data_IF_739610140502
#
_entry.id   IF_739610140502
#
_cell.length_a   1.000
_cell.length_b   1.000
_cell.length_c   1.000
_cell.angle_alpha   90.00
_cell.angle_beta   90.00
_cell.angle_gamma   90.00
#
_symmetry.space_group_name_H-M   'P 1'
#
loop_
_entity.id
_entity.type
_entity.pdbx_description
1 polymer ?
#
# COMPACT_ATOMS: atom_id res chain seq x y z
N UNK A 1 14.09 -23.40 14.25
CA UNK A 1 13.30 -22.33 15.29
C UNK A 1 13.29 -22.17 16.76
N UNK A 2 14.01 -20.94 17.41
CA UNK A 2 13.70 -20.89 18.28
C UNK A 2 12.42 -20.40 19.22
N UNK A 3 11.98 -21.40 19.93
CA UNK A 3 10.86 -21.48 20.62
C UNK A 3 10.55 -19.82 21.26
N UNK A 4 9.60 -19.29 21.15
CA UNK A 4 9.17 -17.79 22.06
C UNK A 4 9.36 -18.03 23.67
N UNK A 5 9.86 -16.77 23.98
CA UNK A 5 9.98 -16.66 25.77
C UNK A 5 8.14 -16.73 25.72
N UNK A 6 7.50 -17.39 27.08
CA UNK A 6 6.29 -17.44 27.58
C UNK A 6 5.65 -16.09 27.23
N UNK A 7 6.04 -15.30 27.52
CA UNK A 7 5.46 -13.86 27.81
C UNK A 7 5.01 -13.42 26.29
N UNK A 8 5.51 -13.78 24.89
CA UNK A 8 5.53 -13.79 23.71
C UNK A 8 4.17 -14.69 23.44
N UNK A 9 4.33 -15.84 23.37
CA UNK A 9 3.11 -16.79 22.90
C UNK A 9 1.49 -16.27 23.05
N UNK A 10 1.17 -16.46 21.85
CA UNK A 10 0.01 -15.83 21.44
C UNK A 10 -0.97 -16.44 22.66
N UNK A 11 -1.73 -15.76 23.15
CA UNK A 11 -2.59 -15.66 24.50
C UNK A 11 -3.75 -16.13 23.88
N UNK A 12 -4.27 -16.56 22.60
CA UNK A 12 -5.39 -17.11 22.03
C UNK A 12 -4.84 -18.45 21.80
N UNK A 13 -5.71 -19.72 21.83
CA UNK A 13 -5.33 -21.12 21.32
C UNK A 13 -5.73 -20.48 19.57
N UNK A 14 -5.15 -21.60 18.74
CA UNK A 14 -5.04 -21.13 17.03
C UNK A 14 -6.45 -21.48 16.88
N UNK A 15 -7.34 -20.28 16.34
CA UNK A 15 -8.54 -20.14 16.17
C UNK A 15 -8.85 -21.28 14.90
N UNK A 16 -9.77 -21.83 15.17
CA UNK A 16 -10.34 -22.87 13.60
C UNK A 16 -9.88 -22.75 12.43
N UNK A 17 -8.99 -22.66 11.62
CA UNK A 17 -8.47 -22.18 10.42
C UNK A 17 -7.48 -23.00 9.65
N UNK A 18 -6.60 -23.93 10.34
CA UNK A 18 -5.36 -24.64 9.77
C UNK A 18 -4.72 -23.85 9.97
N UNK A 19 -4.30 -22.30 9.97
CA UNK A 19 -2.95 -21.74 10.00
C UNK A 19 -2.07 -22.37 10.90
N UNK A 20 -0.55 -22.21 10.90
CA UNK A 20 0.09 -22.81 11.68
C UNK A 20 0.41 -21.64 12.68
N UNK A 21 -0.09 -22.19 14.40
CA UNK A 21 0.27 -21.36 15.36
C UNK A 21 1.50 -20.88 15.22
N UNK A 22 2.42 -21.54 15.13
CA UNK A 22 4.03 -20.86 15.06
C UNK A 22 4.33 -19.75 13.97
N UNK A 23 3.55 -19.40 13.05
CA UNK A 23 3.54 -18.50 11.79
C UNK A 23 2.90 -17.59 12.24
N UNK A 24 1.94 -17.33 13.19
CA UNK A 24 0.93 -16.28 13.29
C UNK A 24 1.34 -15.05 14.36
N UNK A 25 2.92 -14.99 14.50
CA UNK A 25 3.46 -13.68 15.09
C UNK A 25 4.04 -13.19 13.88
N UNK A 26 4.16 -13.89 12.60
CA UNK A 26 5.04 -13.40 11.84
C UNK A 26 4.36 -12.95 10.34
N UNK A 27 3.08 -12.37 11.19
CA UNK A 27 2.40 -12.01 9.60
C UNK A 27 2.88 -11.14 9.31
N UNK A 28 2.73 -10.75 7.73
CA UNK A 28 2.92 -9.75 7.48
C UNK A 28 1.67 -9.17 5.74
N UNK A 29 1.94 -8.34 5.76
CA UNK A 29 0.91 -7.97 4.44
C UNK A 29 1.74 -7.51 3.27
N UNK A 30 0.90 -8.36 1.93
CA UNK A 30 1.57 -7.74 0.91
C UNK A 30 1.04 -6.67 0.00
N UNK A 31 1.78 -5.69 -0.73
CA UNK A 31 1.34 -4.71 -1.83
C UNK A 31 2.18 -5.23 -2.86
N UNK A 32 1.88 -4.93 -4.48
CA UNK A 32 2.38 -4.61 -5.11
C UNK A 32 2.63 -4.30 -6.06
N UNK A 33 2.57 -3.56 -7.48
CA UNK A 33 1.76 -3.21 -8.31
C UNK A 33 3.22 -3.30 -9.52
N UNK A 34 2.95 -4.13 -10.79
CA UNK A 34 3.24 -4.06 -12.13
C UNK A 34 2.84 -3.46 -12.95
N UNK A 35 3.18 -2.24 -13.31
CA UNK A 35 3.77 -1.33 -14.47
C UNK A 35 4.37 -1.20 -15.74
N UNK A 36 2.98 -1.44 -16.54
CA UNK A 36 3.53 -1.90 -18.01
C UNK A 36 2.96 -0.59 -19.32
N UNK A 37 3.71 -0.29 -19.98
CA UNK A 37 2.85 0.26 -21.34
C UNK A 37 1.65 -0.31 -21.59
N UNK A 38 1.29 -0.65 -21.49
CA UNK A 38 -0.39 -1.56 -21.67
C UNK A 38 -1.51 -1.98 -20.34
N UNK A 39 -0.50 -2.20 -19.40
CA UNK A 39 -1.65 -2.57 -18.49
C UNK A 39 -0.82 -2.45 -17.25
N UNK A 40 -1.58 -2.45 -16.13
CA UNK A 40 -0.95 -2.32 -14.29
C UNK A 40 -1.59 -3.56 -14.05
N UNK A 41 -1.31 -3.63 -13.45
CA UNK A 41 -1.21 -4.93 -12.06
C UNK A 41 -1.26 -4.63 -10.34
N UNK A 42 -2.28 -4.18 -9.67
CA UNK A 42 -2.23 -4.15 -8.64
C UNK A 42 -2.32 -5.60 -7.59
N UNK A 43 -1.82 -5.58 -6.23
CA UNK A 43 -1.91 -6.79 -5.86
C UNK A 43 -1.83 -6.57 -4.45
N UNK A 44 -3.24 -7.20 -3.56
CA UNK A 44 -3.25 -6.26 -2.54
C UNK A 44 -3.23 -7.82 -1.24
N UNK A 45 -2.78 -7.91 -0.22
CA UNK A 45 -3.33 -8.80 1.20
C UNK A 45 -2.78 -8.17 2.14
N UNK A 46 -3.78 -8.34 3.05
CA UNK A 46 -4.09 -7.21 4.03
C UNK A 46 -4.54 -5.67 4.20
N UNK A 47 -4.77 -4.60 4.33
CA UNK A 47 -5.46 -3.92 5.07
C UNK A 47 -3.90 -2.32 4.99
N UNK A 48 -3.27 -2.59 4.10
CA UNK A 48 -1.99 -1.14 3.52
C UNK A 48 -3.05 -0.53 2.07
N UNK A 49 -2.51 0.47 1.79
CA UNK A 49 -2.97 1.36 0.69
C UNK A 49 -2.38 1.35 -0.65
N UNK A 50 -3.14 1.18 -1.63
CA UNK A 50 -2.82 1.52 -3.06
C UNK A 50 -3.18 2.79 -3.46
N UNK A 51 -2.60 3.98 -3.84
CA UNK A 51 -3.58 4.84 -4.55
C UNK A 51 -3.12 5.26 -5.94
N UNK A 52 -3.54 5.69 -6.74
CA UNK A 52 -3.55 6.00 -8.35
C UNK A 52 -3.56 7.53 -8.57
N UNK A 53 -3.15 7.99 -8.90
CA UNK A 53 -3.07 9.78 -9.34
C UNK A 53 -3.46 10.06 -10.88
N UNK A 54 -4.37 10.71 -11.37
CA UNK A 54 -4.29 10.76 -12.80
C UNK A 54 -3.90 12.43 -13.27
N UNK A 55 -3.46 12.87 -14.34
CA UNK A 55 -2.61 14.06 -14.92
C UNK A 55 -3.51 15.22 -13.95
N UNK A 56 -4.58 14.98 -13.73
CA UNK A 56 -5.48 16.42 -13.01
C UNK A 56 -5.08 16.63 -11.83
N UNK A 57 -4.29 15.26 -10.94
CA UNK A 57 -4.63 15.42 -9.54
C UNK A 57 -5.40 14.47 -8.91
N UNK A 58 -6.43 14.24 -9.50
CA UNK A 58 -7.98 13.06 -8.89
C UNK A 58 -6.84 11.86 -8.30
N UNK A 59 -7.41 11.79 -7.04
CA UNK A 59 -6.85 10.40 -6.34
C UNK A 59 -8.12 9.32 -6.24
N UNK A 60 -7.83 8.48 -6.50
CA UNK A 60 -8.42 7.14 -6.21
C UNK A 60 -7.44 5.75 -5.72
N UNK A 61 -8.34 4.62 -5.00
CA UNK A 61 -8.44 3.45 -4.94
C UNK A 61 -8.54 2.68 -6.15
N UNK A 62 -7.31 1.87 -6.75
CA UNK A 62 -7.98 0.53 -7.92
C UNK A 62 -9.11 -0.17 -7.11
N UNK A 63 -10.26 0.09 -8.07
CA UNK A 63 -11.33 -1.29 -7.82
C UNK A 63 -11.15 -2.32 -7.30
N UNK A 64 -11.76 -2.26 -5.79
CA UNK A 64 -11.49 -4.07 -5.02
C UNK A 64 -12.70 -5.03 -5.35
N UNK A 65 -12.28 -6.02 -6.14
CA UNK A 65 -13.04 -7.12 -6.49
C UNK A 65 -14.38 -7.43 -4.88
N UNK A 66 -15.77 -6.91 -5.64
CA UNK A 66 -16.30 -7.66 -4.17
C UNK A 66 -15.70 -8.95 -3.42
N UNK A 67 -15.31 -9.18 -2.42
CA UNK A 67 -15.30 -10.60 -1.70
C UNK A 67 -16.00 -10.90 -1.02
N UNK A 68 -17.12 -11.72 -1.21
CA UNK A 68 -17.99 -12.21 0.01
C UNK A 68 -17.40 -13.06 1.34
N UNK A 69 -15.42 -13.18 1.00
CA UNK A 69 -15.26 -13.73 2.18
C UNK A 69 -15.01 -12.84 2.93
N UNK A 70 -14.14 -11.52 2.65
CA UNK A 70 -14.03 -10.12 3.40
C UNK A 70 -15.02 -9.52 4.31
N UNK A 71 -16.19 -10.50 4.89
CA UNK A 71 -17.14 -9.96 5.42
C UNK A 71 -17.08 -9.77 6.89
N UNK A 72 -15.64 -10.02 7.40
CA UNK A 72 -15.41 -10.29 9.00
C UNK A 72 -14.22 -8.70 9.19
N UNK A 73 -13.59 -7.85 8.35
CA UNK A 73 -12.49 -6.97 8.65
C UNK A 73 -11.23 -7.37 9.40
N UNK A 74 -11.10 -8.98 9.30
CA UNK A 74 -9.54 -9.79 9.55
C UNK A 74 -8.63 -9.49 8.17
N UNK A 75 -7.53 -8.92 9.01
CA UNK A 75 -6.79 -8.64 8.38
C UNK A 75 -5.86 -9.77 7.99
N UNK A 76 -6.09 -9.86 6.57
CA UNK A 76 -5.08 -11.49 6.18
C UNK A 76 -3.47 -10.99 5.66
N UNK A 77 -3.10 -12.19 6.24
CA UNK A 77 -1.51 -11.77 5.80
C UNK A 77 -1.00 -12.97 5.30
N UNK A 78 0.35 -12.89 4.84
CA UNK A 78 1.49 -13.91 4.16
C UNK A 78 1.01 -15.36 5.03
N UNK A 79 1.26 -15.04 6.49
CA UNK A 79 1.45 -16.43 7.39
C UNK A 79 0.31 -16.96 7.36
N UNK A 80 -1.35 -16.51 6.86
CA UNK A 80 -2.31 -17.08 6.63
C UNK A 80 -2.02 -18.65 5.63
N UNK A 81 -2.86 -19.90 6.14
CA UNK A 81 -2.78 -20.89 5.03
C UNK A 81 -3.61 -20.35 4.17
N UNK A 82 -2.99 -20.35 2.92
CA UNK A 82 -3.92 -20.55 1.41
C UNK A 82 -3.97 -18.72 1.53
N UNK A 83 -2.59 -17.81 1.51
CA UNK A 83 -3.38 -16.39 1.78
C UNK A 83 -3.36 -15.85 0.50
N UNK A 84 -2.99 -16.82 -0.53
CA UNK A 84 -2.44 -16.66 -1.95
C UNK A 84 -4.62 -16.67 -2.41
N UNK A 85 -5.77 -16.82 -2.11
CA UNK A 85 -6.69 -16.72 -2.17
C UNK A 85 -7.49 -15.46 -1.49
N UNK A 86 -6.91 -14.94 -0.45
CA UNK A 86 -7.18 -13.75 -0.25
C UNK A 86 -6.54 -12.39 -0.78
N UNK A 87 -5.82 -12.86 -2.11
CA UNK A 87 -5.18 -11.55 -2.55
C UNK A 87 -6.44 -10.77 -3.44
N UNK A 88 -6.27 -9.59 -3.38
CA UNK A 88 -7.14 -8.73 -4.22
C UNK A 88 -6.01 -8.33 -5.60
N UNK A 89 -6.77 -8.42 -6.59
CA UNK A 89 -5.90 -8.80 -7.90
C UNK A 89 -6.74 -7.69 -8.75
N UNK A 90 -6.43 -6.48 -9.35
CA UNK A 90 -6.72 -5.56 -10.11
C UNK A 90 -6.14 -5.57 -11.13
N UNK A 91 -6.51 -5.92 -12.24
CA UNK A 91 -5.66 -5.70 -13.62
C UNK A 91 -6.85 -4.65 -14.15
N UNK A 92 -5.88 -3.67 -14.21
CA UNK A 92 -5.99 -2.13 -15.42
C UNK A 92 -5.61 -2.29 -16.84
N UNK A 93 -6.13 -2.43 -17.76
CA UNK A 93 -5.71 -2.07 -19.50
C UNK A 93 -5.29 -0.33 -19.31
N UNK A 94 -4.32 -0.61 -20.09
CA UNK A 94 -4.26 1.23 -20.24
C UNK A 94 -4.84 1.55 -21.81
N UNK A 95 -6.20 1.80 -21.96
CA UNK A 95 -6.50 2.27 -23.12
C UNK A 95 -6.39 3.85 -23.71
N UNK A 96 -6.60 4.83 -22.59
CA UNK A 96 -6.16 6.08 -22.58
C UNK A 96 -4.84 6.57 -22.43
N UNK A 97 -5.12 6.94 -20.49
CA UNK A 97 -4.32 8.18 -20.13
C UNK A 97 -4.07 6.85 -18.99
N UNK A 98 -3.09 6.30 -18.71
CA UNK A 98 -2.48 5.41 -17.66
C UNK A 98 -2.49 6.70 -16.25
N UNK A 99 -2.58 6.12 -15.14
CA UNK A 99 -1.97 6.99 -13.74
C UNK A 99 -0.72 7.65 -14.23
N UNK A 100 -0.75 8.90 -13.21
CA UNK A 100 0.44 9.91 -13.04
C UNK A 100 1.60 9.31 -12.33
N UNK A 101 0.99 9.03 -10.76
CA UNK A 101 1.33 8.56 -9.63
C UNK A 101 0.56 7.30 -9.41
N UNK A 102 1.59 6.35 -8.87
CA UNK A 102 0.92 5.07 -8.06
C UNK A 102 1.54 5.16 -6.89
N UNK A 103 1.07 5.05 -5.81
CA UNK A 103 1.15 4.93 -4.54
C UNK A 103 1.03 3.96 -3.19
N UNK A 104 2.03 2.65 -3.27
CA UNK A 104 1.53 1.90 -2.18
C UNK A 104 2.07 2.14 -0.46
N UNK A 105 0.97 2.37 0.15
CA UNK A 105 1.70 2.33 1.63
C UNK A 105 1.46 1.87 2.37
N UNK A 106 1.61 1.39 3.70
CA UNK A 106 1.44 0.88 4.84
C UNK A 106 0.32 1.55 5.39
N UNK A 107 -1.34 0.91 6.18
CA UNK A 107 -1.94 1.48 6.87
C UNK A 107 -1.62 2.04 7.89
N UNK A 108 -0.44 2.18 8.34
CA UNK A 108 0.03 2.90 9.17
C UNK A 108 0.47 4.22 8.69
N UNK A 109 0.50 4.69 7.66
CA UNK A 109 0.25 5.94 6.90
C UNK A 109 -1.21 6.76 6.73
N UNK A 110 -1.83 5.43 6.47
CA UNK A 110 -3.57 6.45 6.50
C UNK A 110 -4.11 6.29 7.45
N UNK A 111 -3.44 5.81 8.71
CA UNK A 111 -4.13 5.96 9.81
C UNK A 111 -3.36 6.78 10.63
N UNK A 112 -2.40 7.31 10.27
CA UNK A 112 -2.20 8.88 10.68
C UNK A 112 -2.97 10.40 10.52
N UNK A 113 -3.71 9.67 9.74
CA UNK A 113 -4.95 11.23 9.07
C UNK A 113 -6.23 10.95 9.73
N UNK A 114 -6.84 12.22 9.78
CA UNK A 114 -8.33 12.07 10.10
C UNK A 114 -9.45 11.35 9.34
N UNK A 115 -9.21 11.70 8.51
CA UNK A 115 -9.82 11.40 7.05
C UNK A 115 -9.33 10.57 5.98
N UNK A 116 -10.07 10.28 5.03
CA UNK A 116 -9.79 9.88 3.58
C UNK A 116 -8.97 10.96 2.67
N UNK A 117 -9.86 12.36 3.07
CA UNK A 117 -9.12 13.01 1.89
C UNK A 117 -7.69 14.06 2.38
N UNK A 118 -7.15 14.17 3.94
CA UNK A 118 -6.23 14.23 4.51
C UNK A 118 -5.66 13.47 3.93
N UNK A 119 -5.72 11.78 3.42
CA UNK A 119 -4.18 10.69 2.92
C UNK A 119 -4.72 11.15 1.20
N UNK A 120 -5.59 11.35 0.82
CA UNK A 120 -5.65 11.91 -0.66
C UNK A 120 -4.79 13.25 -1.17
N UNK A 121 -4.80 13.85 -0.06
CA UNK A 121 -4.28 15.10 -0.08
C UNK A 121 -2.46 14.85 0.01
N UNK A 122 -2.09 14.31 0.77
CA UNK A 122 -0.73 14.09 0.56
C UNK A 122 -0.52 13.32 -0.84
N UNK A 123 -0.93 12.02 -1.26
CA UNK A 123 -0.75 11.37 -2.65
C UNK A 123 -0.74 13.02 -3.97
N UNK A 124 -1.59 14.03 -3.98
CA UNK A 124 -1.43 15.17 -4.90
C UNK A 124 -0.19 15.67 -4.08
N UNK A 125 0.01 15.98 -2.58
CA UNK A 125 1.13 17.03 -2.56
C UNK A 125 2.60 16.02 -3.48
N UNK A 126 2.88 15.11 -2.93
CA UNK A 126 3.64 13.95 -3.12
C UNK A 126 3.87 13.91 -5.24
N UNK A 127 2.57 13.83 -5.67
CA UNK A 127 2.31 14.01 -6.97
C UNK A 127 3.04 15.33 -7.62
N UNK A 128 2.60 16.65 -7.00
CA UNK A 128 3.37 17.94 -7.16
C UNK A 128 5.01 18.15 -7.03
N UNK A 129 5.40 17.67 -6.10
CA UNK A 129 6.50 17.56 -5.75
C UNK A 129 7.50 16.82 -6.47
N UNK A 130 6.61 15.58 -7.24
CA UNK A 130 7.79 14.55 -7.76
C UNK A 130 7.86 15.34 -9.25
N UNK A 131 7.19 16.37 -9.58
CA UNK A 131 6.79 16.94 -10.85
C UNK A 131 7.18 17.84 -11.34
N UNK A 132 7.61 18.63 -9.91
CA UNK A 132 8.50 19.97 -9.74
C UNK A 132 10.48 19.45 -10.45
N UNK A 133 10.74 20.55 -10.87
CA UNK A 133 12.04 20.59 -10.54
C UNK A 133 12.77 20.34 -9.82
N UNK A 134 14.02 19.22 -9.61
CA UNK A 134 14.74 18.61 -8.85
C UNK A 134 13.72 18.18 -7.69
N UNK A 135 12.17 17.96 -8.03
CA UNK A 135 11.38 17.59 -7.29
C UNK A 135 11.90 15.91 -6.59
N UNK A 136 12.39 14.69 -7.57
CA UNK A 136 12.66 13.70 -7.07
C UNK A 136 13.56 13.84 -6.16
N UNK A 137 14.78 14.71 -6.38
CA UNK A 137 15.81 14.83 -5.15
C UNK A 137 15.06 14.61 -3.85
N UNK A 138 14.30 16.01 -3.95
CA UNK A 138 13.65 17.00 -2.80
C UNK A 138 13.08 15.52 -2.26
N UNK A 139 11.91 14.95 -2.70
CA UNK A 139 11.50 13.96 -2.37
C UNK A 139 12.09 12.72 -1.57
N UNK A 140 13.34 12.26 -2.72
CA UNK A 140 13.65 11.36 -2.13
C UNK A 140 14.61 11.59 -0.72
N UNK A 141 15.42 12.95 -0.48
CA UNK A 141 16.10 13.42 0.97
C UNK A 141 14.77 13.33 2.17
N UNK A 142 13.78 14.13 2.06
CA UNK A 142 12.81 14.58 2.89
C UNK A 142 11.97 13.51 3.29
N UNK A 143 11.44 12.55 2.35
CA UNK A 143 10.26 11.65 2.66
C UNK A 143 10.69 10.81 3.80
N UNK A 144 11.86 10.22 4.15
CA UNK A 144 11.76 9.60 5.49
C UNK A 144 12.00 10.60 6.61
N UNK A 145 12.05 11.58 6.77
CA UNK A 145 12.08 12.53 7.92
C UNK A 145 10.17 12.79 8.09
N UNK A 146 9.85 13.22 6.70
CA UNK A 146 8.41 13.16 6.48
C UNK A 146 7.37 12.03 7.15
N UNK A 147 7.84 11.07 6.54
CA UNK A 147 7.07 9.35 6.79
C UNK A 147 7.07 9.45 9.04
N UNK A 148 8.99 9.67 9.14
CA UNK A 148 9.08 9.28 10.99
C UNK A 148 7.96 10.94 11.80
N UNK A 149 7.95 11.63 11.16
CA UNK A 149 6.89 12.67 11.79
C UNK A 149 5.62 12.68 11.64
N UNK A 150 4.92 11.92 10.83
CA UNK A 150 3.42 11.79 10.33
C UNK A 150 3.31 10.21 11.05
N UNK A 151 3.99 9.48 11.28
CA UNK A 151 4.09 8.32 12.33
C UNK A 151 4.03 8.86 14.10
N UNK A 152 4.90 9.80 14.38
CA UNK A 152 4.68 10.06 15.64
C UNK A 152 4.04 11.21 16.16
N UNK A 153 3.15 11.88 14.89
CA UNK A 153 2.05 12.50 15.21
C UNK A 153 0.56 12.03 15.12
N UNK A 154 0.36 10.61 14.53
CA UNK A 154 -0.32 9.87 14.19
C UNK A 154 -0.65 8.66 14.90
N UNK A 155 -0.44 7.89 14.16
CA UNK A 155 -0.67 5.87 13.79
C UNK A 155 0.19 5.61 15.40
N UNK A 156 1.85 6.52 15.29
CA UNK A 156 2.77 5.79 15.66
C UNK A 156 3.26 4.59 15.19
N UNK A 157 2.44 4.10 14.45
CA UNK A 157 3.20 2.98 13.82
C UNK A 157 4.65 2.62 12.58
N UNK A 158 4.92 1.94 12.34
CA UNK A 158 5.70 1.85 11.25
C UNK A 158 5.28 2.68 9.87
N UNK A 159 6.02 3.29 9.30
CA UNK A 159 5.49 3.33 7.78
C UNK A 159 6.44 3.29 6.83
N UNK A 160 5.59 2.36 5.96
CA UNK A 160 6.34 2.26 4.27
C UNK A 160 5.80 2.52 2.75
N UNK A 161 6.35 3.14 2.40
CA UNK A 161 6.40 4.07 1.26
C UNK A 161 6.44 3.56 -0.17
N UNK A 162 5.98 3.31 -1.23
CA UNK A 162 6.62 3.06 -2.48
C UNK A 162 5.77 3.95 -3.37
N UNK A 163 6.64 5.05 -4.16
CA UNK A 163 6.33 5.79 -5.20
C UNK A 163 6.46 5.68 -6.51
N UNK A 164 6.05 5.51 -7.31
CA UNK A 164 6.07 5.43 -9.28
C UNK A 164 5.31 6.58 -9.59
N UNK A 165 5.99 7.18 -10.48
CA UNK A 165 5.21 8.41 -11.45
C UNK A 165 5.98 8.48 -12.29
N UNK A 166 5.42 9.34 -13.52
CA UNK A 166 5.76 9.24 -15.06
C UNK A 166 6.07 10.40 -15.18
N UNK A 167 7.73 10.10 -15.54
CA UNK A 167 8.42 11.87 -15.99
C UNK A 167 7.85 11.99 -17.24
N UNK A 168 8.24 13.44 -17.06
CA UNK A 168 7.35 13.92 -18.45
C UNK A 168 9.09 14.00 -19.39
N UNK A 169 8.73 13.02 -20.12
CA UNK A 169 10.23 13.40 -21.47
C UNK A 169 9.39 13.71 -21.96
N UNK A 170 9.80 15.04 -22.65
CA UNK A 170 10.10 15.82 -24.52
C UNK A 170 10.10 14.57 -25.20
N UNK A 171 9.46 13.58 -26.07
CA UNK A 171 9.82 12.61 -27.02
C UNK A 171 9.62 11.82 -26.93
N UNK A 172 8.34 10.93 -26.04
CA UNK A 172 8.33 9.49 -26.48
C UNK A 172 7.13 9.49 -27.90
N UNK A 173 7.77 8.56 -28.39
CA UNK A 173 6.60 8.14 -29.82
C UNK A 173 5.45 8.00 -29.73
N UNK A 174 4.48 8.53 -30.25
CA UNK A 174 2.87 7.39 -30.17
C UNK A 174 2.91 6.36 -30.27
#
# INVERSE_FOLDING_TARGET
MHPFPEEERPKEAPRAGGNDPALLPYGATLLAALLTPRFHLYLQLGDGDILVVDREGAVRRPPRAPDPRLLANETTSLCNKEAWRNMDIHFQPILDAPPALVLLATDGYANSFADEEGFHQVARDLFQMLTAPKGPETVQQELPAWLAATSAAGSGDDISVALAWRTTEEGAPP
#
